data_IF_151520136779
#
_entry.id   IF_151520136779
#
_cell.length_a   1.000
_cell.length_b   1.000
_cell.length_c   1.000
_cell.angle_alpha   90.00
_cell.angle_beta   90.00
_cell.angle_gamma   90.00
#
_symmetry.space_group_name_H-M   'P 1'
#
loop_
_entity.id
_entity.type
_entity.pdbx_description
1 polymer ?
#
# COMPACT_ATOMS: atom_id res chain seq x y z
N UNK A 1 -27.32 -16.20 -24.82
CA UNK A 1 -28.03 -15.24 -24.31
C UNK A 1 -27.56 -13.95 -24.66
N UNK A 2 -27.75 -13.15 -24.46
CA UNK A 2 -27.35 -11.62 -24.21
C UNK A 2 -26.98 -11.14 -23.11
N UNK A 3 -25.98 -10.27 -22.51
CA UNK A 3 -25.48 -9.80 -21.44
C UNK A 3 -26.69 -8.95 -20.63
N UNK A 4 -27.09 -9.01 -19.62
CA UNK A 4 -27.94 -8.02 -18.81
C UNK A 4 -27.50 -6.49 -19.10
N UNK A 5 -28.10 -5.40 -19.02
CA UNK A 5 -27.86 -3.92 -19.42
C UNK A 5 -27.88 -3.64 -18.19
N UNK A 6 -27.31 -2.96 -17.57
CA UNK A 6 -27.13 -1.83 -16.25
C UNK A 6 -27.41 -0.42 -16.98
N UNK A 7 -28.54 0.55 -16.88
CA UNK A 7 -28.71 1.22 -17.05
C UNK A 7 -28.39 2.67 -15.76
N UNK A 8 -27.95 3.80 -15.98
CA UNK A 8 -27.38 4.45 -15.29
C UNK A 8 -28.66 5.56 -14.86
N UNK A 9 -28.91 6.18 -13.94
CA UNK A 9 -29.63 7.29 -13.55
C UNK A 9 -29.18 8.52 -14.31
N UNK A 10 -30.07 9.57 -14.84
CA UNK A 10 -29.95 11.04 -15.30
C UNK A 10 -29.09 11.69 -14.30
N UNK A 11 -27.56 11.81 -15.37
CA UNK A 11 -26.91 13.01 -14.16
C UNK A 11 -25.93 12.19 -13.57
N UNK A 12 -26.28 10.52 -13.27
CA UNK A 12 -25.10 9.50 -12.75
C UNK A 12 -23.82 8.86 -13.82
N UNK A 13 -22.84 8.53 -13.02
CA UNK A 13 -21.84 7.73 -13.99
C UNK A 13 -20.87 8.88 -14.23
N UNK A 14 -20.81 10.12 -13.83
CA UNK A 14 -19.59 10.99 -13.63
C UNK A 14 -18.11 10.33 -13.45
N UNK A 15 -18.22 9.34 -12.26
CA UNK A 15 -16.50 8.92 -11.91
C UNK A 15 -16.35 8.40 -13.58
N UNK A 16 -17.37 7.40 -14.06
CA UNK A 16 -16.83 6.54 -15.17
C UNK A 16 -16.44 7.93 -16.09
N UNK A 17 -16.97 8.73 -16.36
CA UNK A 17 -16.94 10.04 -17.63
C UNK A 17 -15.30 10.52 -17.46
N UNK A 18 -14.87 10.69 -16.06
CA UNK A 18 -14.11 11.03 -15.51
C UNK A 18 -12.74 9.99 -15.85
N UNK A 19 -13.05 8.93 -16.09
CA UNK A 19 -11.90 7.83 -16.13
C UNK A 19 -12.22 6.85 -15.01
N UNK A 20 -12.74 6.42 -14.15
CA UNK A 20 -13.02 5.69 -12.84
C UNK A 20 -14.35 4.21 -13.55
N UNK A 21 -13.67 3.39 -12.87
CA UNK A 21 -14.12 2.20 -13.20
C UNK A 21 -15.41 1.74 -12.49
N UNK A 22 -15.67 2.21 -10.94
CA UNK A 22 -17.00 2.44 -10.21
C UNK A 22 -18.22 2.41 -10.70
N UNK A 23 -19.23 1.63 -10.29
CA UNK A 23 -20.33 2.02 -9.93
C UNK A 23 -21.23 1.77 -8.90
N UNK A 24 -21.96 2.75 -8.02
CA UNK A 24 -22.31 2.31 -6.81
C UNK A 24 -24.05 2.34 -7.45
N UNK A 25 -24.51 1.70 -6.24
CA UNK A 25 -25.97 1.23 -6.19
C UNK A 25 -26.96 1.85 -6.19
N UNK A 26 -26.62 3.40 -5.50
CA UNK A 26 -27.14 4.15 -5.93
C UNK A 26 -27.51 4.83 -7.22
N UNK A 27 -26.84 5.09 -7.88
CA UNK A 27 -26.18 5.31 -9.30
C UNK A 27 -27.22 4.60 -10.36
N UNK A 28 -27.66 3.28 -9.99
CA UNK A 28 -28.25 2.02 -11.03
C UNK A 28 -29.93 2.43 -11.10
N UNK A 29 -30.33 2.94 -12.61
CA UNK A 29 -31.97 3.03 -12.38
C UNK A 29 -32.52 1.73 -12.71
N UNK A 30 -31.65 1.11 -13.60
CA UNK A 30 -32.76 -0.33 -14.47
C UNK A 30 -31.40 -1.47 -14.52
N UNK A 31 -32.26 -2.49 -14.35
CA UNK A 31 -31.18 -3.72 -14.87
C UNK A 31 -32.03 -4.73 -15.52
N UNK A 32 -31.97 -4.71 -16.96
CA UNK A 32 -32.65 -5.61 -17.77
C UNK A 32 -32.02 -6.87 -18.48
N UNK A 33 -32.68 -7.85 -17.96
CA UNK A 33 -32.06 -9.36 -18.13
C UNK A 33 -31.67 -10.40 -17.13
N UNK A 34 -31.57 -11.37 -17.40
CA UNK A 34 -30.89 -12.23 -16.05
C UNK A 34 -29.19 -12.24 -16.07
N UNK A 35 -29.28 -12.39 -14.55
CA UNK A 35 -27.90 -12.72 -14.06
C UNK A 35 -27.82 -13.08 -12.97
N UNK A 36 -26.15 -13.75 -12.49
CA UNK A 36 -26.16 -13.65 -11.02
C UNK A 36 -24.93 -12.99 -10.49
N UNK A 37 -25.00 -12.85 -9.18
CA UNK A 37 -23.53 -11.60 -8.97
C UNK A 37 -22.32 -12.40 -9.15
N UNK A 38 -21.77 -11.08 -9.52
CA UNK A 38 -20.21 -12.44 -10.87
C UNK A 38 -20.24 -12.28 -12.43
N UNK A 39 -21.02 -11.93 -12.66
CA UNK A 39 -21.45 -12.30 -14.04
C UNK A 39 -20.95 -10.68 -14.75
N UNK A 40 -20.78 -10.75 -16.27
CA UNK A 40 -20.63 -9.55 -17.05
C UNK A 40 -21.62 -8.86 -17.22
N UNK A 41 -21.85 -8.10 -17.51
CA UNK A 41 -22.96 -7.40 -17.87
C UNK A 41 -22.27 -5.75 -19.06
N UNK A 42 -23.44 -5.40 -19.62
CA UNK A 42 -22.75 -4.14 -20.22
C UNK A 42 -23.50 -2.55 -19.23
N UNK A 43 -22.70 -1.72 -19.48
CA UNK A 43 -22.98 -0.86 -18.74
C UNK A 43 -23.59 0.68 -19.84
N UNK A 44 -24.94 1.32 -19.65
CA UNK A 44 -25.30 2.38 -20.75
C UNK A 44 -25.81 3.49 -19.52
N UNK A 45 -25.61 4.68 -20.49
CA UNK A 45 -25.93 6.02 -19.71
C UNK A 45 -27.70 5.92 -19.78
N UNK A 46 -28.31 7.00 -19.03
CA UNK A 46 -29.56 7.12 -19.12
C UNK A 46 -30.17 7.30 -20.27
N UNK A 47 -29.67 7.82 -21.43
CA UNK A 47 -30.19 7.65 -23.04
C UNK A 47 -29.44 6.57 -23.67
N UNK A 48 -29.00 5.29 -23.28
CA UNK A 48 -28.92 4.09 -24.11
C UNK A 48 -27.17 4.44 -24.67
N UNK A 49 -26.20 4.98 -24.07
CA UNK A 49 -24.88 5.49 -24.87
C UNK A 49 -24.18 4.32 -23.64
N UNK A 50 -23.48 3.64 -24.69
CA UNK A 50 -22.68 2.18 -23.72
C UNK A 50 -21.42 3.04 -23.54
N UNK A 51 -21.26 2.88 -21.93
CA UNK A 51 -20.17 3.07 -20.78
C UNK A 51 -19.38 2.13 -20.96
N UNK A 52 -19.79 0.96 -21.34
CA UNK A 52 -18.89 -0.14 -21.71
C UNK A 52 -19.30 -1.64 -20.72
N UNK A 53 -17.96 -2.64 -20.03
CA UNK A 53 -18.64 -3.65 -19.68
C UNK A 53 -17.66 -3.84 -18.43
N UNK A 54 -18.57 -4.62 -17.41
CA UNK A 54 -18.20 -4.64 -16.11
C UNK A 54 -18.55 -6.48 -15.25
N UNK A 55 -18.02 -6.31 -14.19
CA UNK A 55 -18.79 -7.56 -13.33
C UNK A 55 -20.07 -6.91 -12.42
N UNK A 56 -21.30 -7.43 -12.03
CA UNK A 56 -21.94 -7.12 -11.33
C UNK A 56 -21.60 -7.65 -10.17
N UNK A 57 -22.31 -6.87 -8.78
CA UNK A 57 -22.17 -7.60 -7.73
C UNK A 57 -23.63 -6.96 -6.93
N UNK A 58 -24.65 -7.30 -6.49
CA UNK A 58 -25.89 -6.19 -5.82
C UNK A 58 -25.70 -6.34 -4.30
N UNK A 59 -24.67 -7.17 -3.76
CA UNK A 59 -24.49 -7.32 -2.58
C UNK A 59 -23.57 -6.15 -2.15
N UNK A 60 -22.95 -5.26 -2.74
CA UNK A 60 -21.74 -4.41 -3.63
C UNK A 60 -22.28 -3.00 -3.10
N UNK A 61 -21.66 -2.37 -2.26
CA UNK A 61 -21.79 -1.13 -2.63
C UNK A 61 -21.29 -0.38 -4.00
N UNK A 62 -20.39 -0.80 -4.28
CA UNK A 62 -19.77 -0.79 -5.84
C UNK A 62 -20.42 -1.85 -6.52
N UNK A 63 -21.76 -1.39 -7.34
CA UNK A 63 -22.30 -2.66 -8.08
C UNK A 63 -22.14 -3.02 -9.02
N UNK A 64 -21.04 -2.04 -10.13
CA UNK A 64 -20.68 -2.70 -11.08
C UNK A 64 -19.03 -2.16 -10.95
N UNK A 65 -18.16 -3.11 -11.10
CA UNK A 65 -16.91 -2.75 -11.75
C UNK A 65 -16.53 -3.15 -13.02
N UNK A 66 -16.01 -1.94 -13.96
CA UNK A 66 -16.09 -2.04 -14.93
C UNK A 66 -14.65 -1.97 -15.38
N UNK A 67 -14.72 -3.43 -16.33
CA UNK A 67 -13.15 -4.07 -17.30
C UNK A 67 -12.79 -3.32 -18.34
N UNK A 68 -13.80 -2.64 -19.10
CA UNK A 68 -13.68 -2.53 -20.48
C UNK A 68 -14.47 -1.30 -20.78
N UNK A 69 -14.17 -0.21 -21.38
CA UNK A 69 -14.86 0.57 -21.82
C UNK A 69 -15.39 0.41 -23.18
N UNK A 70 -14.98 -0.59 -24.31
CA UNK A 70 -15.82 -1.22 -25.69
C UNK A 70 -16.45 -2.15 -24.87
N UNK A 71 -17.72 -2.18 -25.11
CA UNK A 71 -18.69 -3.45 -24.94
C UNK A 71 -18.44 -4.56 -25.66
N UNK A 72 -18.21 -4.31 -26.82
CA UNK A 72 -17.69 -5.28 -27.79
C UNK A 72 -16.57 -6.16 -27.29
N UNK A 73 -15.27 -5.78 -26.54
CA UNK A 73 -14.66 -5.99 -26.44
C UNK A 73 -14.99 -7.57 -25.18
N UNK A 74 -14.46 -9.02 -25.38
CA UNK A 74 -14.25 -9.79 -24.78
C UNK A 74 -13.12 -9.67 -24.31
N UNK A 75 -14.18 -10.60 -22.58
CA UNK A 75 -13.31 -10.70 -21.08
C UNK A 75 -12.48 -12.17 -21.42
N UNK A 76 -11.92 -12.46 -22.04
CA UNK A 76 -11.17 -13.86 -22.86
C UNK A 76 -9.52 -13.70 -22.12
N UNK A 77 -9.35 -14.67 -22.08
CA UNK A 77 -8.15 -15.00 -21.98
C UNK A 77 -6.67 -13.85 -22.86
N UNK A 78 -6.97 -13.92 -23.72
CA UNK A 78 -6.30 -12.68 -24.34
C UNK A 78 -6.32 -11.53 -23.64
N UNK A 79 -7.52 -11.10 -23.39
CA UNK A 79 -8.13 -9.87 -22.77
C UNK A 79 -6.94 -9.57 -21.67
N UNK A 80 -7.12 -11.16 -21.18
CA UNK A 80 -6.50 -10.82 -19.07
C UNK A 80 -5.08 -11.02 -19.43
N UNK A 81 -4.30 -11.86 -20.47
CA UNK A 81 -2.79 -12.12 -20.70
C UNK A 81 -2.52 -10.24 -21.09
N UNK A 82 -3.39 -9.43 -22.03
CA UNK A 82 -2.60 -8.51 -22.67
C UNK A 82 -2.65 -7.45 -20.88
N UNK A 83 -3.74 -7.97 -20.46
CA UNK A 83 -3.93 -6.90 -18.53
C UNK A 83 -2.37 -7.31 -18.14
N UNK A 84 -2.08 -8.54 -17.70
CA UNK A 84 -1.33 -8.83 -17.14
C UNK A 84 0.04 -8.35 -17.19
N UNK A 85 0.54 -9.07 -18.51
CA UNK A 85 1.58 -8.16 -19.74
C UNK A 85 2.06 -6.94 -19.37
N UNK A 86 0.99 -5.77 -19.58
CA UNK A 86 0.63 -4.60 -19.78
C UNK A 86 1.36 -4.21 -18.35
N UNK A 87 0.75 -4.77 -17.36
CA UNK A 87 1.41 -4.52 -15.60
C UNK A 87 2.72 -4.96 -15.63
N UNK A 88 3.30 -5.76 -16.10
CA UNK A 88 4.53 -6.75 -16.04
C UNK A 88 5.27 -5.98 -16.69
N UNK A 89 5.13 -5.25 -17.84
CA UNK A 89 5.73 -4.00 -18.71
C UNK A 89 5.92 -2.96 -17.92
N UNK A 90 5.15 -2.16 -17.76
CA UNK A 90 5.04 -1.48 -16.75
C UNK A 90 6.41 -1.48 -15.29
N UNK A 91 6.15 -2.39 -14.79
CA UNK A 91 7.06 -2.42 -13.41
C UNK A 91 8.57 -2.16 -13.74
N UNK A 92 8.64 -3.09 -14.86
CA UNK A 92 10.58 -3.36 -15.53
C UNK A 92 10.47 -2.02 -15.80
N UNK A 93 9.62 -1.40 -15.95
CA UNK A 93 10.17 0.24 -16.45
C UNK A 93 10.44 1.14 -15.36
N UNK A 94 9.96 1.11 -14.04
CA UNK A 94 9.41 1.97 -13.13
C UNK A 94 10.38 1.60 -12.07
N UNK A 95 10.35 0.24 -11.59
CA UNK A 95 10.52 -0.44 -10.13
C UNK A 95 11.70 -1.36 -10.42
N UNK A 96 12.74 -1.48 -9.27
CA UNK A 96 13.63 -2.76 -9.40
C UNK A 96 12.28 -3.77 -9.31
N UNK A 97 12.43 -4.58 -9.70
CA UNK A 97 11.67 -6.06 -9.63
C UNK A 97 11.69 -7.05 -9.11
N UNK A 98 12.55 -6.97 -8.26
CA UNK A 98 12.89 -8.42 -7.62
C UNK A 98 12.00 -8.65 -5.87
N UNK A 99 11.42 -7.14 -5.81
CA UNK A 99 9.88 -7.55 -5.23
C UNK A 99 9.33 -6.32 -5.33
N UNK A 100 8.26 -6.91 -5.66
CA UNK A 100 7.15 -5.60 -6.17
C UNK A 100 5.66 -6.06 -6.13
N UNK A 101 4.53 -4.89 -6.09
CA UNK A 101 3.68 -5.00 -6.53
C UNK A 101 3.65 -5.59 -8.24
N UNK A 102 2.74 -6.55 -8.40
CA UNK A 102 2.55 -6.84 -10.14
C UNK A 102 1.51 -6.43 -11.22
N UNK A 103 0.61 -6.29 -9.82
CA UNK A 103 -0.90 -6.14 -9.92
C UNK A 103 -1.64 -5.25 -9.30
N UNK A 104 -1.97 -3.69 -9.05
CA UNK A 104 -2.55 -2.84 -8.47
C UNK A 104 -4.34 -2.14 -8.59
N UNK A 105 -4.63 -3.28 -8.46
CA UNK A 105 -6.07 -3.32 -8.85
C UNK A 105 -7.03 -2.61 -9.95
N UNK A 106 -7.48 -1.30 -9.78
CA UNK A 106 -8.38 -0.42 -10.47
C UNK A 106 -6.62 0.23 -11.34
N UNK A 107 -5.78 0.44 -10.56
CA UNK A 107 -4.49 0.98 -11.40
C UNK A 107 -3.55 0.17 -12.36
N UNK A 108 -4.28 -0.86 -12.67
CA UNK A 108 -4.16 -1.73 -13.59
C UNK A 108 -4.85 -1.99 -14.11
N UNK A 109 -5.61 -1.69 -14.21
CA UNK A 109 -7.03 -1.93 -14.98
C UNK A 109 -7.62 -3.42 -14.90
N UNK A 110 -7.49 -4.23 -13.82
CA UNK A 110 -7.29 -5.43 -13.44
C UNK A 110 -8.48 -5.02 -11.72
N UNK A 111 -9.72 -4.51 -11.92
CA UNK A 111 -10.55 -4.19 -10.74
C UNK A 111 -10.00 -4.73 -9.49
N UNK A 112 -10.13 -4.87 -8.42
CA UNK A 112 -10.70 -5.88 -7.26
C UNK A 112 -9.42 -6.96 -7.04
N UNK A 113 -8.36 -7.19 -8.17
CA UNK A 113 -7.41 -8.24 -7.53
C UNK A 113 -5.72 -7.44 -7.17
N UNK A 114 -5.16 -7.86 -6.33
CA UNK A 114 -4.39 -7.02 -6.10
C UNK A 114 -2.79 -8.45 -6.26
N UNK A 115 -1.90 -8.24 -6.57
CA UNK A 115 -0.91 -9.41 -6.52
C UNK A 115 0.65 -8.64 -6.33
N UNK A 116 1.29 -9.61 -5.09
CA UNK A 116 2.08 -8.91 -4.88
C UNK A 116 3.78 -10.40 -4.98
N UNK A 117 4.71 -9.51 -6.10
CA UNK A 117 5.69 -10.93 -6.07
C UNK A 117 7.02 -10.50 -4.59
N UNK A 118 7.43 -11.63 -4.07
CA UNK A 118 8.44 -11.77 -3.15
C UNK A 118 9.14 -12.75 -3.33
N UNK A 119 10.70 -12.32 -3.79
CA UNK A 119 11.49 -12.97 -5.14
C UNK A 119 10.98 -13.90 -6.08
N UNK A 120 10.68 -14.98 -5.99
CA UNK A 120 10.28 -16.16 -6.60
C UNK A 120 8.89 -16.59 -5.91
N UNK A 121 7.72 -16.01 -5.25
CA UNK A 121 6.62 -16.47 -4.80
C UNK A 121 5.57 -15.25 -4.83
N UNK A 122 4.46 -15.67 -5.47
CA UNK A 122 3.56 -14.93 -5.76
C UNK A 122 2.01 -15.04 -4.20
N UNK A 123 1.76 -13.62 -4.13
CA UNK A 123 1.21 -13.01 -2.62
C UNK A 123 -0.45 -12.77 -4.06
N UNK A 124 -1.30 -13.11 -3.28
CA UNK A 124 -2.51 -13.02 -4.54
C UNK A 124 -4.21 -12.28 -3.25
N UNK A 125 -4.55 -11.27 -3.21
CA UNK A 125 -5.68 -10.84 -2.78
C UNK A 125 -6.74 -10.70 -4.00
N UNK A 126 -7.67 -11.37 -3.40
CA UNK A 126 -9.00 -11.06 -4.88
C UNK A 126 -10.34 -10.51 -3.96
N UNK A 127 -10.44 -8.80 -3.96
CA UNK A 127 -11.02 -8.09 -3.22
C UNK A 127 -13.02 -7.84 -3.93
N UNK A 128 -12.56 -8.42 -5.05
CA UNK A 128 -14.42 -8.13 -5.53
C UNK A 128 -14.71 -9.63 -6.27
N UNK A 129 -16.24 -10.06 -6.37
CA UNK A 129 -16.88 -11.38 -6.37
C UNK A 129 -16.31 -11.54 -8.28
N UNK A 130 -16.13 -10.57 -9.26
CA UNK A 130 -16.67 -10.66 -10.37
C UNK A 130 -14.81 -11.07 -10.79
N UNK A 131 -14.15 -10.80 -10.24
CA UNK A 131 -12.34 -10.96 -10.18
C UNK A 131 -12.26 -12.25 -9.55
N UNK A 132 -12.95 -12.53 -8.62
CA UNK A 132 -12.37 -13.33 -7.93
C UNK A 132 -12.21 -15.08 -9.04
N UNK A 133 -13.62 -14.99 -9.63
CA UNK A 133 -13.36 -15.91 -10.43
C UNK A 133 -12.34 -16.22 -11.75
N UNK A 134 -11.59 -14.86 -11.79
CA UNK A 134 -10.42 -15.27 -12.98
C UNK A 134 -8.91 -15.25 -12.15
N UNK A 135 -8.91 -15.30 -10.97
CA UNK A 135 -7.76 -15.60 -9.91
C UNK A 135 -6.93 -16.40 -10.55
N UNK A 136 -7.15 -17.60 -10.55
CA UNK A 136 -6.62 -19.30 -11.10
C UNK A 136 -5.64 -18.09 -12.38
N UNK A 137 -6.37 -18.24 -13.09
CA UNK A 137 -6.21 -17.75 -14.08
C UNK A 137 -5.38 -16.73 -14.46
N UNK A 138 -5.84 -15.36 -13.92
CA UNK A 138 -4.52 -14.34 -13.60
C UNK A 138 -3.27 -14.78 -13.62
N UNK A 139 -3.23 -15.46 -12.42
CA UNK A 139 -1.93 -16.54 -11.62
C UNK A 139 -0.95 -17.08 -12.89
N UNK A 140 -1.68 -18.22 -13.31
CA UNK A 140 -1.02 -18.97 -14.12
C UNK A 140 -0.67 -17.95 -15.60
N UNK A 141 -1.36 -17.02 -15.94
CA UNK A 141 -0.97 -15.98 -16.81
C UNK A 141 0.19 -15.32 -16.49
N UNK A 142 0.23 -14.64 -15.18
CA UNK A 142 1.51 -13.79 -14.57
C UNK A 142 2.55 -14.81 -14.41
N UNK A 143 2.46 -16.65 -14.09
CA UNK A 143 3.65 -17.17 -14.20
C UNK A 143 4.36 -17.26 -15.54
N UNK A 144 3.12 -17.29 -16.58
CA UNK A 144 3.54 -17.41 -18.11
C UNK A 144 4.88 -16.67 -18.62
N UNK A 145 3.59 -15.21 -18.42
CA UNK A 145 4.75 -13.73 -18.85
C UNK A 145 5.99 -13.67 -18.08
N UNK A 146 5.99 -13.95 -16.80
CA UNK A 146 7.18 -13.98 -16.17
C UNK A 146 8.24 -14.67 -16.29
N UNK A 147 7.64 -16.17 -17.02
CA UNK A 147 8.94 -16.83 -17.69
C UNK A 147 9.47 -16.82 -18.94
N UNK A 148 8.45 -16.10 -19.50
CA UNK A 148 9.47 -15.38 -20.83
C UNK A 148 10.80 -14.53 -20.36
N UNK A 149 10.78 -14.01 -19.29
CA UNK A 149 11.86 -13.30 -18.89
C UNK A 149 13.20 -14.13 -17.74
N UNK A 150 12.25 -15.37 -17.95
CA UNK A 150 13.23 -15.60 -16.98
C UNK A 150 13.08 -16.36 -15.86
N UNK A 151 11.60 -15.75 -14.95
CA UNK A 151 11.76 -15.59 -13.89
C UNK A 151 10.40 -16.50 -13.61
N UNK A 152 11.40 -17.81 -13.09
CA UNK A 152 10.54 -19.14 -12.43
C UNK A 152 9.91 -18.92 -10.95
N UNK A 153 8.18 -18.34 -10.72
CA UNK A 153 7.91 -18.73 -9.69
C UNK A 153 7.64 -20.25 -9.09
N UNK A 154 8.03 -20.37 -7.59
CA UNK A 154 8.28 -21.61 -7.29
C UNK A 154 6.34 -21.95 -5.95
N UNK A 155 6.09 -20.87 -5.83
CA UNK A 155 4.71 -21.06 -5.44
C UNK A 155 4.03 -19.60 -5.08
N UNK A 156 2.55 -20.17 -4.59
CA UNK A 156 1.66 -18.72 -4.84
C UNK A 156 0.94 -19.18 -3.62
N UNK A 157 0.80 -17.85 -2.75
CA UNK A 157 -0.18 -17.56 -1.39
C UNK A 157 -1.13 -16.62 -1.00
N UNK A 158 -2.41 -17.28 -1.48
CA UNK A 158 -3.82 -15.97 -1.10
C UNK A 158 -3.71 -15.62 -0.18
N UNK A 159 -3.88 -14.16 0.20
CA UNK A 159 -4.30 -13.62 1.42
C UNK A 159 -5.26 -12.80 1.32
N UNK A 160 -6.43 -13.31 0.74
CA UNK A 160 -7.89 -12.81 0.69
C UNK A 160 -8.44 -12.76 2.17
N UNK A 161 -7.85 -13.10 2.87
CA UNK A 161 -8.54 -12.60 4.43
C UNK A 161 -8.59 -11.40 5.09
N UNK A 162 -9.37 -10.45 4.33
CA UNK A 162 -9.41 -9.60 4.15
C UNK A 162 -10.75 -8.96 4.35
N UNK A 163 -11.43 -8.13 5.41
CA UNK A 163 -13.00 -7.79 5.36
C UNK A 163 -13.66 -6.86 4.88
N UNK A 164 -12.74 -6.65 3.63
CA UNK A 164 -13.77 -6.05 2.37
C UNK A 164 -14.41 -6.87 1.54
N UNK A 165 -13.96 -8.63 1.28
CA UNK A 165 -14.41 -9.52 0.87
C UNK A 165 -15.99 -10.10 1.61
N UNK A 166 -16.19 -9.63 2.88
CA UNK A 166 -17.96 -9.82 3.41
C UNK A 166 -18.71 -8.86 2.94
N UNK A 167 -17.85 -7.74 2.55
CA UNK A 167 -18.74 -6.24 1.92
C UNK A 167 -19.14 -6.90 0.59
N UNK A 168 -18.47 -7.74 -0.34
CA UNK A 168 -18.61 -8.69 -1.56
C UNK A 168 -19.84 -9.49 -1.05
N UNK A 169 -19.95 -10.24 -0.45
CA UNK A 169 -20.67 -11.71 0.16
C UNK A 169 -19.75 -12.37 -0.06
N UNK A 170 -18.15 -12.49 -0.24
CA UNK A 170 -17.56 -13.64 -0.33
C UNK A 170 -16.99 -13.85 1.26
N UNK A 171 -16.59 -14.96 1.30
CA UNK A 171 -16.26 -15.59 2.22
C UNK A 171 -14.19 -15.46 2.18
N UNK A 172 -13.75 -15.11 3.30
CA UNK A 172 -12.51 -15.25 3.88
C UNK A 172 -11.83 -16.28 3.22
N UNK A 173 -10.64 -16.15 2.61
CA UNK A 173 -9.64 -16.92 1.75
C UNK A 173 -8.18 -16.86 2.45
N UNK A 174 -7.27 -18.20 2.83
CA UNK A 174 -5.99 -18.10 2.84
C UNK A 174 -5.60 -19.48 2.76
N UNK A 175 -4.41 -19.53 2.18
CA UNK A 175 -4.04 -20.75 1.64
C UNK A 175 -2.91 -20.71 0.25
N UNK A 176 -2.85 -22.01 0.16
CA UNK A 176 -1.57 -21.65 -1.11
C UNK A 176 -2.43 -22.16 -2.61
N UNK A 177 -2.17 -21.51 -3.90
CA UNK A 177 -2.88 -21.70 -5.03
C UNK A 177 -2.08 -22.66 -5.49
N UNK A 178 -2.14 -23.93 -5.73
CA UNK A 178 -1.42 -25.24 -5.63
C UNK A 178 -0.51 -26.04 -5.04
N UNK A 179 0.72 -25.83 -4.95
CA UNK A 179 1.45 -26.72 -4.07
C UNK A 179 1.91 -25.82 -3.02
N UNK A 180 2.35 -26.16 -1.94
CA UNK A 180 2.75 -26.04 -0.36
C UNK A 180 4.38 -25.63 -0.65
N UNK A 181 4.62 -24.50 -0.12
CA UNK A 181 6.25 -24.35 -0.02
C UNK A 181 6.34 -23.58 1.03
N UNK A 182 7.50 -23.44 1.40
CA UNK A 182 8.05 -22.25 2.61
C UNK A 182 7.63 -21.09 2.58
N UNK A 183 7.14 -20.39 3.89
CA UNK A 183 5.85 -19.16 3.58
C UNK A 183 6.79 -18.03 4.00
N UNK A 184 8.15 -18.39 4.63
CA UNK A 184 9.40 -17.51 4.67
C UNK A 184 9.97 -17.45 3.66
N UNK A 185 10.09 -16.12 2.82
CA UNK A 185 10.69 -15.86 2.20
C UNK A 185 11.40 -14.86 2.08
N UNK A 186 12.94 -15.20 1.31
CA UNK A 186 14.10 -13.99 1.55
C UNK A 186 13.96 -12.98 0.39
N UNK A 187 13.83 -11.85 0.65
CA UNK A 187 13.84 -10.69 -0.11
C UNK A 187 14.63 -9.75 -0.09
N UNK A 188 15.48 -8.87 -1.29
CA UNK A 188 16.15 -8.21 -0.94
C UNK A 188 15.89 -7.25 -1.34
N UNK A 189 16.02 -5.73 -0.87
CA UNK A 189 15.20 -4.71 -1.63
C UNK A 189 16.51 -3.22 -1.07
N UNK A 190 16.97 -2.52 -1.65
CA UNK A 190 17.80 -0.85 -1.16
C UNK A 190 19.11 -1.44 -0.51
N UNK A 191 19.70 -3.12 -1.01
CA UNK A 191 20.74 -3.38 -0.28
C UNK A 191 20.73 -4.23 0.65
N UNK A 192 19.35 -4.55 1.54
CA UNK A 192 18.86 -5.21 2.58
C UNK A 192 17.95 -6.40 2.36
N UNK A 193 18.55 -7.19 3.26
CA UNK A 193 18.19 -8.36 3.35
C UNK A 193 16.61 -8.56 4.25
N UNK A 194 15.39 -9.06 3.82
CA UNK A 194 14.65 -9.40 4.80
C UNK A 194 13.84 -10.70 4.73
N UNK A 195 13.81 -11.39 6.02
CA UNK A 195 12.97 -12.76 5.80
C UNK A 195 11.59 -11.89 5.83
N UNK A 196 10.28 -12.07 4.74
CA UNK A 196 9.32 -11.85 5.02
C UNK A 196 7.91 -13.39 5.39
N UNK A 197 7.25 -13.44 5.67
CA UNK A 197 6.29 -14.13 6.39
C UNK A 197 4.96 -14.21 5.23
N UNK A 198 5.04 -13.96 4.52
CA UNK A 198 3.58 -14.65 3.30
C UNK A 198 2.32 -15.23 3.74
N UNK A 199 2.58 -15.80 4.79
CA UNK A 199 1.84 -16.43 5.18
C UNK A 199 0.92 -15.45 6.47
N UNK A 200 1.51 -15.28 7.60
CA UNK A 200 1.56 -14.75 9.05
C UNK A 200 1.85 -13.37 8.81
N UNK A 201 2.75 -12.83 8.31
CA UNK A 201 2.79 -11.40 7.79
C UNK A 201 1.86 -9.98 7.56
N UNK A 202 1.73 -9.08 8.05
CA UNK A 202 0.72 -7.99 8.04
C UNK A 202 0.67 -8.12 5.94
N UNK A 203 -0.80 -7.62 5.74
CA UNK A 203 -1.08 -7.57 4.62
C UNK A 203 -0.72 -8.71 3.89
N UNK A 204 -0.14 -8.47 2.91
CA UNK A 204 0.53 -9.63 1.94
C UNK A 204 1.91 -10.26 2.73
N UNK A 205 2.49 -9.57 3.29
CA UNK A 205 3.68 -10.34 4.27
C UNK A 205 4.80 -8.95 4.64
N UNK A 206 5.07 -8.26 3.20
CA UNK A 206 5.74 -6.98 3.50
C UNK A 206 5.03 -4.98 2.86
N UNK A 207 5.77 -4.18 3.59
CA UNK A 207 5.26 -2.87 2.65
C UNK A 207 5.61 -2.23 1.44
N UNK A 208 5.95 -3.05 0.14
CA UNK A 208 6.45 -2.76 -0.80
C UNK A 208 6.09 -1.35 -1.30
N UNK A 209 5.00 -1.01 -0.98
CA UNK A 209 4.88 1.01 -1.04
C UNK A 209 5.70 2.11 -0.35
N UNK A 210 6.57 1.53 0.11
CA UNK A 210 7.64 2.27 1.08
C UNK A 210 9.10 2.48 0.55
N UNK A 211 9.44 1.51 -0.36
CA UNK A 211 10.70 0.79 -0.69
C UNK A 211 11.68 1.89 -1.41
N UNK A 212 11.30 2.94 -2.11
CA UNK A 212 12.00 4.17 -2.39
C UNK A 212 11.76 5.12 -1.23
N UNK A 213 10.92 5.11 -0.31
CA UNK A 213 10.74 6.20 1.16
C UNK A 213 12.32 5.98 1.91
N UNK A 214 12.18 4.28 1.95
CA UNK A 214 13.02 3.61 2.80
C UNK A 214 14.29 4.24 2.06
N UNK A 215 14.84 4.37 0.93
CA UNK A 215 15.73 4.50 -0.05
C UNK A 215 16.20 5.87 0.31
N UNK A 216 15.15 6.75 0.38
CA UNK A 216 15.28 8.16 0.37
C UNK A 216 15.81 8.55 2.13
N UNK A 217 15.74 7.75 2.84
CA UNK A 217 16.07 7.97 4.26
C UNK A 217 18.00 7.58 4.42
N UNK A 218 18.28 7.06 3.74
CA UNK A 218 19.69 6.69 3.24
C UNK A 218 20.84 8.15 3.67
N UNK A 219 20.27 8.40 2.78
CA UNK A 219 21.07 9.69 2.67
C UNK A 219 21.74 10.31 3.89
N UNK A 220 20.76 10.66 4.54
CA UNK A 220 20.60 11.40 5.33
C UNK A 220 21.13 10.36 6.90
N UNK A 221 21.76 9.42 7.07
CA UNK A 221 21.68 8.35 8.16
C UNK A 221 23.21 8.28 8.55
N UNK A 222 24.26 8.36 7.26
CA UNK A 222 25.51 8.08 7.32
C UNK A 222 26.28 8.45 8.65
N UNK A 223 26.75 8.61 10.03
CA UNK A 223 27.12 8.77 11.19
C UNK A 223 25.87 8.86 12.12
N UNK A 224 24.70 9.04 12.02
CA UNK A 224 24.08 9.84 12.65
C UNK A 224 23.33 8.72 13.42
N UNK A 225 22.59 9.22 14.64
CA UNK A 225 22.14 8.44 15.87
C UNK A 225 20.55 8.57 15.31
N UNK A 226 19.85 7.65 14.76
CA UNK A 226 18.69 7.21 14.36
C UNK A 226 17.40 6.87 15.16
N UNK A 227 16.16 7.18 14.86
CA UNK A 227 14.81 7.13 15.97
C UNK A 227 13.99 6.74 14.76
N UNK A 228 13.91 5.12 14.68
CA UNK A 228 12.52 4.65 14.14
C UNK A 228 11.13 3.86 14.66
N UNK A 229 10.44 5.20 14.78
CA UNK A 229 8.96 4.74 15.18
C UNK A 229 8.04 4.08 14.58
N UNK A 230 7.43 3.19 15.12
CA UNK A 230 6.62 2.44 14.41
C UNK A 230 7.62 1.52 13.34
N UNK A 231 8.49 0.66 13.62
CA UNK A 231 9.74 0.43 12.68
C UNK A 231 8.94 -1.42 12.14
N UNK A 232 8.00 -1.82 12.78
CA UNK A 232 7.45 -2.90 12.09
C UNK A 232 8.48 -3.77 11.96
N UNK A 233 8.89 -4.10 11.24
CA UNK A 233 10.15 -5.61 10.43
C UNK A 233 11.25 -4.98 10.54
N UNK A 234 11.82 -3.82 11.05
CA UNK A 234 12.65 -3.06 11.00
C UNK A 234 13.37 -2.38 9.31
N UNK A 235 12.05 -1.99 8.94
CA UNK A 235 12.39 -1.99 7.21
C UNK A 235 13.36 -0.49 7.13
N UNK A 236 13.27 0.36 8.03
CA UNK A 236 13.60 1.63 7.77
C UNK A 236 14.62 2.02 8.84
N UNK A 237 14.45 1.08 9.66
CA UNK A 237 15.62 0.93 10.31
C UNK A 237 16.97 0.53 10.14
N UNK A 238 16.47 -0.37 9.46
CA UNK A 238 17.46 -1.03 8.79
C UNK A 238 18.01 -0.64 6.93
N UNK A 239 17.44 0.09 6.87
CA UNK A 239 18.35 1.21 5.51
C UNK A 239 18.72 2.51 6.19
N UNK A 240 18.50 2.91 7.70
CA UNK A 240 19.74 3.61 8.15
C UNK A 240 20.78 3.16 8.61
N UNK A 241 20.25 1.42 8.90
CA UNK A 241 21.72 0.81 9.23
C UNK A 241 22.56 0.81 8.05
N UNK A 242 22.35 -0.17 7.10
CA UNK A 242 23.08 -0.17 5.67
C UNK A 242 24.21 0.84 5.16
N UNK A 243 23.27 2.41 5.48
CA UNK A 243 23.61 3.48 5.11
C UNK A 243 25.04 3.98 5.56
N UNK A 244 25.11 3.37 7.26
CA UNK A 244 26.27 3.97 7.91
C UNK A 244 25.84 4.55 9.02
N UNK A 245 24.39 4.63 9.61
CA UNK A 245 24.11 5.44 11.10
C UNK A 245 25.26 4.92 11.76
N UNK A 246 25.31 5.72 12.71
CA UNK A 246 26.60 5.29 14.01
C UNK A 246 25.47 4.41 14.62
N UNK A 247 24.24 4.44 15.14
CA UNK A 247 23.42 4.03 16.18
C UNK A 247 22.15 4.22 15.77
N UNK A 248 21.31 2.88 15.54
CA UNK A 248 19.81 2.82 15.31
C UNK A 248 18.61 2.55 16.22
N UNK A 249 18.06 2.80 16.87
CA UNK A 249 16.97 2.63 17.34
C UNK A 249 14.89 2.19 16.85
N UNK A 250 14.72 1.34 16.80
CA UNK A 250 14.03 0.74 16.19
C UNK A 250 12.69 0.29 17.14
N UNK A 251 11.58 1.41 17.02
CA UNK A 251 10.38 1.08 18.34
C UNK A 251 9.12 0.33 17.61
N UNK A 252 8.64 -0.66 18.05
CA UNK A 252 7.01 -1.56 17.97
C UNK A 252 6.43 -1.96 19.01
N UNK A 253 5.00 -1.40 19.05
CA UNK A 253 4.99 -2.50 20.45
C UNK A 253 3.81 -3.83 20.01
N UNK A 254 4.46 -4.43 18.97
CA UNK A 254 4.64 -5.52 18.61
C UNK A 254 6.19 -6.68 19.06
N UNK A 255 5.65 -7.30 20.14
CA UNK A 255 6.76 -8.06 20.35
C UNK A 255 7.61 -9.46 18.58
N UNK A 256 6.60 -9.80 18.32
CA UNK A 256 6.67 -10.37 17.20
C UNK A 256 7.83 -9.52 15.79
N UNK A 257 6.81 -8.60 15.89
CA UNK A 257 8.11 -7.45 14.71
C UNK A 257 8.91 -7.45 15.34
N UNK A 258 9.30 -6.42 16.71
CA UNK A 258 10.91 -6.89 17.00
C UNK A 258 11.53 -7.91 16.90
N UNK A 259 11.13 -9.25 17.18
CA UNK A 259 11.84 -10.22 17.23
C UNK A 259 12.48 -10.59 15.60
N UNK A 260 11.06 -10.38 14.58
CA UNK A 260 11.72 -10.26 12.94
C UNK A 260 12.62 -9.10 12.78
N UNK A 261 12.04 -7.90 13.14
CA UNK A 261 13.16 -6.89 13.14
C UNK A 261 14.74 -6.93 13.12
N UNK A 262 14.60 -7.60 14.67
CA UNK A 262 16.29 -8.35 15.28
C UNK A 262 16.59 -9.39 14.41
N UNK A 263 16.21 -10.48 14.01
CA UNK A 263 16.57 -11.14 12.90
C UNK A 263 16.97 -10.44 11.85
N UNK A 264 16.38 -9.74 11.22
CA UNK A 264 16.42 -9.06 9.87
C UNK A 264 17.88 -8.13 9.78
N UNK A 265 17.74 -7.52 11.49
CA UNK A 265 19.29 -6.89 11.65
C UNK A 265 20.35 -7.92 11.31
N UNK A 266 20.77 -9.00 12.13
CA UNK A 266 21.21 -10.40 12.08
C UNK A 266 21.56 -10.61 10.25
N UNK A 267 20.36 -11.15 9.92
CA UNK A 267 20.62 -11.44 8.66
C UNK A 267 21.61 -10.59 7.58
N UNK A 268 21.60 -9.12 8.29
CA UNK A 268 22.04 -8.09 7.57
C UNK A 268 23.66 -7.63 8.16
N UNK A 269 24.30 -8.10 9.13
CA UNK A 269 25.03 -7.78 9.94
C UNK A 269 24.99 -6.78 10.53
N UNK A 270 24.05 -5.98 10.74
CA UNK A 270 23.66 -4.95 11.65
C UNK A 270 23.48 -5.01 13.17
N UNK A 271 23.29 -6.05 14.02
CA UNK A 271 23.09 -6.24 15.23
C UNK A 271 23.98 -5.59 16.22
N UNK A 272 25.62 -5.00 15.62
CA UNK A 272 26.20 -4.34 16.69
C UNK A 272 25.23 -2.67 16.84
N UNK A 273 25.12 -2.25 15.47
CA UNK A 273 24.61 -0.81 16.10
C UNK A 273 22.88 -0.73 15.56
N UNK A 274 21.73 -1.32 15.35
CA UNK A 274 20.54 -1.80 15.02
C UNK A 274 20.22 -2.41 16.34
N UNK A 275 19.11 -1.28 16.83
CA UNK A 275 18.76 -1.97 18.01
C UNK A 275 17.17 -1.81 17.98
N UNK A 276 16.26 -3.27 18.72
CA UNK A 276 14.95 -2.99 18.18
C UNK A 276 14.21 -3.01 19.94
N UNK A 277 13.24 -2.29 20.20
CA UNK A 277 13.09 -2.47 21.50
C UNK A 277 11.11 -2.48 21.19
N UNK A 278 10.63 -3.32 21.97
CA UNK A 278 9.14 -3.43 22.02
C UNK A 278 8.21 -2.12 23.00
N UNK A 279 7.92 -1.31 22.55
CA UNK A 279 7.12 -0.27 23.24
C UNK A 279 6.22 0.75 22.49
N UNK A 280 5.29 1.34 23.37
CA UNK A 280 4.44 2.45 22.86
C UNK A 280 4.92 3.45 22.65
N UNK A 281 5.15 3.73 21.17
CA UNK A 281 5.50 5.07 20.72
C UNK A 281 4.55 6.38 21.25
N UNK A 282 3.76 6.23 21.43
CA UNK A 282 3.34 7.50 22.49
C UNK A 282 3.78 7.42 23.83
N UNK A 283 4.14 6.22 24.49
CA UNK A 283 4.54 6.22 25.78
C UNK A 283 5.80 6.56 25.52
N UNK A 284 6.96 6.48 25.00
CA UNK A 284 8.26 6.31 24.81
C UNK A 284 8.84 7.68 24.09
N UNK A 285 7.89 8.31 23.18
CA UNK A 285 8.52 9.77 22.92
C UNK A 285 8.49 10.64 24.00
N UNK A 286 7.34 11.00 24.53
CA UNK A 286 7.72 11.77 26.14
C UNK A 286 8.63 11.73 26.82
N UNK A 287 8.82 10.28 27.39
CA UNK A 287 10.39 9.76 28.09
C UNK A 287 11.54 9.95 27.49
N UNK A 288 11.52 9.73 26.41
CA UNK A 288 13.13 10.57 25.35
C UNK A 288 13.22 12.02 25.60
N UNK A 289 11.73 12.51 25.55
CA UNK A 289 11.97 13.65 25.61
C UNK A 289 12.60 14.51 27.64
N UNK A 290 11.54 13.74 28.29
CA UNK A 290 12.23 14.24 29.77
C UNK A 290 13.52 13.82 29.98
N UNK A 291 14.09 12.32 29.66
CA UNK A 291 15.68 12.54 29.14
C UNK A 291 16.61 12.87 28.76
N UNK A 292 15.99 14.12 28.08
CA UNK A 292 16.69 14.83 27.56
C UNK A 292 17.84 13.94 25.49
N UNK A 293 17.00 13.04 25.21
CA UNK A 293 17.45 12.48 24.30
C UNK A 293 17.42 13.46 22.68
N UNK A 294 18.30 13.28 22.55
CA UNK A 294 18.45 13.31 21.00
C UNK A 294 18.78 12.85 19.70
N UNK A 295 18.30 13.02 18.70
CA UNK A 295 18.77 12.03 17.63
C UNK A 295 18.99 12.86 16.17
N UNK A 296 19.60 12.31 15.27
CA UNK A 296 20.08 13.24 14.14
C UNK A 296 18.97 13.12 12.99
N UNK A 297 18.62 11.96 12.86
CA UNK A 297 17.31 11.84 11.96
C UNK A 297 16.05 10.99 13.28
N UNK A 298 15.40 11.39 13.11
CA UNK A 298 13.79 10.36 13.72
C UNK A 298 13.01 10.23 12.05
N UNK A 299 12.38 9.34 12.57
CA UNK A 299 10.98 7.99 11.54
C UNK A 299 10.16 7.83 12.04
N UNK A 300 8.63 8.19 11.55
CA UNK A 300 7.87 8.11 12.23
C UNK A 300 6.87 7.52 10.75
N UNK A 301 6.76 6.22 10.60
CA UNK A 301 5.75 5.46 9.87
C UNK A 301 4.72 4.77 10.06
N UNK A 302 3.64 5.82 10.99
CA UNK A 302 2.47 5.15 11.75
C UNK A 302 1.72 4.21 11.12
N UNK A 303 0.94 3.33 11.75
CA UNK A 303 -0.79 2.81 11.35
C UNK A 303 -1.15 3.86 10.60
N UNK A 304 -2.14 3.34 9.82
CA UNK A 304 -3.33 4.64 9.22
C UNK A 304 -4.48 5.03 10.59
N UNK A 305 -4.27 6.05 11.44
CA UNK A 305 -4.65 6.50 12.48
C UNK A 305 -6.45 6.54 11.96
N UNK A 306 -6.98 6.48 11.37
CA UNK A 306 -8.15 6.99 10.71
C UNK A 306 -8.18 6.06 9.57
N UNK A 307 -9.40 5.31 9.32
CA UNK A 307 -10.09 4.18 8.62
C UNK A 307 -11.61 5.00 8.01
N UNK A 308 -12.22 5.82 8.23
CA UNK A 308 -13.13 6.45 7.95
C UNK A 308 -13.36 7.53 8.07
N UNK A 309 -14.26 8.62 8.08
CA UNK A 309 -14.41 10.21 7.90
C UNK A 309 -14.87 10.42 9.32
N UNK A 310 -15.63 9.79 10.12
CA UNK A 310 -15.67 9.72 11.53
C UNK A 310 -14.78 10.28 12.28
N UNK A 311 -13.35 9.46 11.84
CA UNK A 311 -12.29 8.84 12.99
C UNK A 311 -11.24 10.28 12.46
N UNK A 312 -11.48 11.25 11.86
CA UNK A 312 -10.59 11.96 11.18
C UNK A 312 -9.67 13.01 12.16
N UNK A 313 -10.96 13.68 13.30
CA UNK A 313 -10.44 14.71 14.38
C UNK A 313 -9.40 13.58 15.63
N UNK A 314 -10.16 12.45 15.35
CA UNK A 314 -8.73 11.88 16.47
C UNK A 314 -7.51 11.21 15.64
N UNK A 315 -7.33 11.06 14.47
CA UNK A 315 -6.41 10.94 13.42
C UNK A 315 -5.57 12.31 13.21
N UNK A 316 -5.91 13.14 13.25
CA UNK A 316 -5.01 14.50 13.50
C UNK A 316 -5.28 14.87 14.80
N UNK A 317 -5.29 14.63 15.64
CA UNK A 317 -4.90 14.77 17.07
C UNK A 317 -3.50 13.73 17.43
N UNK A 318 -3.45 12.38 16.67
CA UNK A 318 -2.44 11.78 16.67
C UNK A 318 -1.40 11.87 15.93
N UNK A 319 -1.80 12.15 14.64
CA UNK A 319 -0.48 12.97 13.91
C UNK A 319 0.19 14.53 14.56
N UNK A 320 -0.48 14.79 14.89
CA UNK A 320 0.28 15.93 15.73
C UNK A 320 0.98 15.83 16.84
N UNK A 321 0.39 15.06 17.95
CA UNK A 321 0.91 14.56 18.72
C UNK A 321 2.51 13.79 18.82
N UNK A 322 2.47 12.91 18.07
CA UNK A 322 4.05 12.12 17.43
C UNK A 322 5.06 12.87 16.23
N UNK A 323 3.99 13.80 15.57
CA UNK A 323 5.26 15.02 14.92
C UNK A 323 5.72 15.80 15.96
N UNK A 324 4.85 16.15 16.94
CA UNK A 324 5.49 17.36 17.87
C UNK A 324 6.49 16.53 18.54
N UNK A 325 5.81 15.57 19.33
CA UNK A 325 7.35 14.57 20.10
C UNK A 325 8.55 14.26 19.14
N UNK A 326 8.38 14.10 18.25
CA UNK A 326 9.66 13.71 17.36
C UNK A 326 10.33 14.96 17.26
N UNK A 327 9.72 16.48 16.44
CA UNK A 327 10.48 17.57 16.80
C UNK A 327 11.43 17.90 17.65
N UNK A 328 10.94 17.64 18.85
CA UNK A 328 11.39 18.06 19.95
C UNK A 328 13.00 16.98 20.43
N UNK A 329 12.49 15.99 19.55
CA UNK A 329 13.38 15.10 20.09
C UNK A 329 14.78 15.14 18.90
N UNK A 330 14.32 15.87 17.71
CA UNK A 330 15.64 16.10 16.63
C UNK A 330 16.09 17.12 17.00
N UNK A 331 17.94 17.29 16.43
CA UNK A 331 18.64 18.19 16.94
C UNK A 331 18.51 19.69 16.11
N UNK A 332 18.71 20.72 16.49
CA UNK A 332 18.95 21.59 15.50
C UNK A 332 19.86 20.65 14.23
N UNK A 333 18.93 21.63 13.01
CA UNK A 333 19.51 21.31 11.84
C UNK A 333 19.57 19.59 11.72
N UNK A 334 18.70 18.60 12.52
CA UNK A 334 19.02 17.23 11.94
C UNK A 334 17.30 17.20 11.59
N UNK A 335 16.77 16.32 10.53
CA UNK A 335 15.75 15.63 9.90
C UNK A 335 15.02 14.81 10.53
N UNK A 336 13.50 14.65 10.60
CA UNK A 336 12.37 14.10 10.41
C UNK A 336 11.79 13.97 9.17
N UNK A 337 11.67 12.23 8.99
CA UNK A 337 10.77 11.62 8.19
C UNK A 337 9.54 11.44 9.04
N UNK A 338 8.32 11.92 8.03
CA UNK A 338 7.21 11.38 8.66
C UNK A 338 5.96 11.10 7.52
N UNK A 339 5.29 9.97 7.53
CA UNK A 339 4.50 9.79 6.67
C UNK A 339 2.85 9.46 7.16
N UNK A 340 2.07 9.21 6.21
CA UNK A 340 0.59 9.11 6.45
C UNK A 340 0.11 8.01 5.67
N UNK A 341 -0.32 6.71 5.73
CA UNK A 341 -0.77 5.54 4.70
C UNK A 341 -2.61 5.74 4.57
N UNK A 342 -2.86 6.77 5.31
CA UNK A 342 -4.60 7.08 5.18
C UNK A 342 -4.55 7.50 4.43
N UNK A 343 -5.93 7.18 3.53
CA UNK A 343 -6.76 7.80 2.62
C UNK A 343 -7.56 9.42 2.85
N UNK A 344 -8.07 9.05 3.97
CA UNK A 344 -8.56 10.03 4.93
C UNK A 344 -8.05 11.12 5.36
N UNK A 345 -6.53 11.36 5.33
CA UNK A 345 -5.63 12.17 5.97
C UNK A 345 -4.87 12.72 4.22
N UNK A 346 -5.53 13.31 3.71
CA UNK A 346 -5.36 13.89 2.75
C UNK A 346 -4.01 14.77 2.62
N UNK A 347 -3.55 15.05 1.82
CA UNK A 347 -2.03 15.82 1.22
C UNK A 347 -2.16 17.28 2.32
N UNK A 348 -3.45 17.85 1.92
CA UNK A 348 -3.52 19.14 2.80
C UNK A 348 -3.61 19.49 4.26
N UNK A 349 -5.03 18.62 4.49
CA UNK A 349 -4.85 18.44 6.23
C UNK A 349 -3.68 17.23 6.85
N UNK A 350 -2.72 16.73 6.08
CA UNK A 350 -1.84 15.86 6.66
C UNK A 350 -0.77 17.18 6.84
N UNK A 351 -0.29 18.21 6.01
CA UNK A 351 0.80 19.38 5.52
C UNK A 351 0.19 20.11 6.91
N UNK A 352 -0.75 20.74 6.93
CA UNK A 352 -1.82 21.65 8.00
C UNK A 352 -1.48 21.12 9.55
N UNK A 353 -1.73 20.22 9.79
CA UNK A 353 -1.55 19.27 10.66
C UNK A 353 -0.19 19.04 11.44
N UNK A 354 1.49 18.95 10.68
CA UNK A 354 2.19 18.86 10.70
C UNK A 354 2.99 20.66 10.79
N UNK A 355 3.02 21.33 10.25
CA UNK A 355 2.86 22.68 10.34
C UNK A 355 2.18 22.95 11.80
N UNK A 356 1.14 22.75 12.19
CA UNK A 356 0.43 23.37 13.12
C UNK A 356 1.18 22.45 14.31
N UNK A 357 1.83 21.27 14.09
CA UNK A 357 2.84 20.17 15.24
C UNK A 357 3.62 21.40 15.61
N UNK A 358 4.84 22.17 14.85
CA UNK A 358 6.24 22.50 14.30
C UNK A 358 5.43 23.90 15.11
N UNK A 359 4.58 24.65 14.64
CA UNK A 359 4.17 25.96 15.24
C UNK A 359 4.17 26.19 16.80
N UNK A 360 3.82 24.80 17.36
CA UNK A 360 3.83 24.40 19.06
C UNK A 360 4.96 24.23 19.49
N UNK A 361 6.03 23.82 19.04
CA UNK A 361 6.91 23.62 19.31
C UNK A 361 8.38 24.67 19.23
N UNK A 362 8.13 25.32 18.49
CA UNK A 362 8.94 26.63 18.12
C UNK A 362 9.82 25.86 17.35
N UNK A 363 9.38 25.39 16.19
CA UNK A 363 10.13 24.74 15.45
C UNK A 363 9.85 25.35 13.50
N UNK A 364 11.26 25.41 12.85
CA UNK A 364 10.95 25.73 11.52
C UNK A 364 11.09 24.67 10.69
N UNK A 365 10.56 24.43 9.86
CA UNK A 365 10.53 22.97 9.04
C UNK A 365 11.29 23.84 7.63
N UNK A 366 12.57 23.29 7.22
CA UNK A 366 12.77 23.08 5.63
C UNK A 366 12.42 21.85 4.88
N UNK A 367 11.25 21.75 4.11
CA UNK A 367 10.96 20.66 3.45
C UNK A 367 12.04 19.84 2.74
N UNK A 368 12.76 18.73 2.54
CA UNK A 368 13.74 18.26 1.80
C UNK A 368 13.12 17.73 0.21
N UNK A 369 12.12 16.89 0.86
CA UNK A 369 11.51 15.73 -0.43
C UNK A 369 9.74 15.63 0.18
N UNK A 370 9.10 15.25 -0.74
CA UNK A 370 7.59 15.24 -1.27
C UNK A 370 7.56 14.04 -1.43
N UNK A 371 7.10 12.97 -1.13
CA UNK A 371 6.73 11.70 -1.90
C UNK A 371 5.84 10.81 -1.74
N UNK A 372 5.50 10.42 -2.19
CA UNK A 372 4.27 9.15 -2.35
C UNK A 372 4.61 8.21 -2.37
N UNK A 373 3.54 6.68 -2.66
CA UNK A 373 4.11 5.12 -2.75
C UNK A 373 4.69 4.84 -3.73
N UNK A 374 5.61 4.35 -3.74
CA UNK A 374 6.21 3.17 -4.79
C UNK A 374 5.43 3.11 -6.35
N UNK A 375 6.40 3.48 -7.20
CA UNK A 375 5.43 3.40 -8.75
C UNK A 375 5.34 2.36 -9.14
N UNK A 376 5.41 0.61 -8.28
CA UNK A 376 4.72 -0.31 -8.96
C UNK A 376 2.87 -0.45 -7.65
N UNK A 377 3.21 0.87 -6.99
CA UNK A 377 1.47 0.88 -6.52
C UNK A 377 1.41 2.19 -7.32
N UNK A 378 1.29 2.03 -8.57
CA UNK A 378 0.82 3.55 -9.43
C UNK A 378 -0.70 4.19 -8.90
N UNK A 379 -1.07 5.55 -8.94
CA UNK A 379 -1.74 6.11 -8.94
C UNK A 379 -2.38 7.12 -10.06
N UNK A 380 -3.68 6.14 -10.14
CA UNK A 380 -4.73 6.52 -10.97
C UNK A 380 -5.44 7.67 -10.81
N UNK A 381 -4.99 8.80 -11.60
CA UNK A 381 -5.58 9.98 -12.00
C UNK A 381 -7.11 10.04 -12.21
N UNK A 382 -7.66 9.18 -12.67
CA UNK A 382 -9.28 8.68 -12.41
C UNK A 382 -9.70 7.80 -10.97
N UNK A 383 -8.93 7.69 -10.18
CA UNK A 383 -9.26 6.92 -9.07
C UNK A 383 -8.45 7.02 -8.14
N UNK A 384 -9.08 8.15 -7.03
CA UNK A 384 -8.70 8.84 -5.79
C UNK A 384 -8.24 7.99 -4.61
N UNK A 385 -8.75 6.82 -5.07
CA UNK A 385 -8.67 5.64 -3.86
C UNK A 385 -7.19 5.16 -3.58
N UNK A 386 -6.90 5.10 -5.00
CA UNK A 386 -4.95 4.59 -5.80
C UNK A 386 -4.15 5.71 -5.01
N UNK A 387 -4.16 6.40 -4.44
CA UNK A 387 -3.36 7.71 -3.88
C UNK A 387 -3.36 7.75 -2.10
N UNK A 388 -2.89 7.15 -1.60
CA UNK A 388 -3.00 6.99 0.19
C UNK A 388 -1.43 7.40 0.69
N UNK A 389 -0.68 7.24 0.48
CA UNK A 389 0.69 7.36 0.86
C UNK A 389 0.76 9.13 0.48
N UNK A 390 1.16 9.86 1.89
CA UNK A 390 1.54 10.70 2.03
C UNK A 390 3.57 10.46 2.69
N UNK A 391 4.56 10.84 2.44
CA UNK A 391 5.95 11.33 3.27
C UNK A 391 6.70 12.53 2.94
N UNK A 392 7.15 12.88 3.75
CA UNK A 392 7.61 13.87 4.01
C UNK A 392 9.09 14.08 4.59
N UNK A 393 10.13 14.63 3.93
CA UNK A 393 11.44 14.46 4.60
C UNK A 393 11.18 15.81 5.11
N UNK A 394 12.09 16.00 6.23
CA UNK A 394 12.09 18.00 6.39
C UNK A 394 13.11 17.88 7.72
N UNK A 395 14.07 18.77 7.21
CA UNK A 395 15.25 19.42 7.95
C UNK A 395 14.54 20.24 9.35
N UNK A 396 14.89 19.70 10.40
CA UNK A 396 14.11 20.64 11.66
C UNK A 396 15.20 21.54 12.09
N UNK A 397 14.66 23.26 12.03
CA UNK A 397 15.31 23.99 12.85
C UNK A 397 14.66 24.74 14.14
N UNK A 398 15.50 25.34 14.58
CA UNK A 398 15.36 25.86 15.93
C UNK A 398 14.57 27.14 15.43
N UNK A 399 12.95 27.83 15.98
CA UNK A 399 13.18 29.13 15.95
C UNK A 399 13.42 29.89 16.70
N UNK A 400 14.80 30.92 15.98
CA UNK A 400 15.59 32.06 16.88
C UNK A 400 15.77 33.17 16.27
#
# INVERSE_FOLDING_TARGET
MGFAVVTLKKGEGRLLKSGGMWIFDNEIDTIMGSFVNGDTVLVHDFDGYPMGKGFINTNSKIAVRLFTRDERQEIDEEFLEKRVRDAWEYRKKVVDTGSCRLIFAEADFLPGIVVDKFSDVLVVQSLALGIDRYKEQIVELLKKVLAEDGIIIRGVYERSDVKVRRQEGMELVKGFIGSEFPTLVQIEENGVKYEVDVKDGQKTGFFLDQKYNRLAIQKLCKGAKVLDCFTHTGSFALNAGIAGAASVTGVDASQLAVDQATANAALNGLSDRVKFICEDVFELLPELEEKGEKFDVVILDPPAFTKSRNSIKNAVKGYREINLRAMKLVKDGGFLATCSCSHFMDYELFTRTIGQAAKNVHKRLRQVEYRTQAPDHPILWSADESYYLKFYIFQVCNDR
#
